data_IF_313738625267
#
_entry.id   IF_313738625267
#
_cell.length_a   1.000
_cell.length_b   1.000
_cell.length_c   1.000
_cell.angle_alpha   90.00
_cell.angle_beta   90.00
_cell.angle_gamma   90.00
#
_symmetry.space_group_name_H-M   'P 1'
#
loop_
_entity.id
_entity.type
_entity.pdbx_description
1 polymer ?
#
# COMPACT_ATOMS: atom_id res chain seq x y z
N UNK A 1 -21.60 -68.76 20.77
CA UNK A 1 -20.86 -67.66 21.04
C UNK A 1 -19.79 -67.57 19.80
N UNK A 2 -18.94 -67.91 18.89
CA UNK A 2 -18.15 -67.46 17.71
C UNK A 2 -18.67 -66.33 16.91
N UNK A 3 -19.69 -66.51 16.59
CA UNK A 3 -20.50 -65.65 15.52
C UNK A 3 -20.93 -64.21 16.65
N UNK A 4 -21.73 -64.03 17.57
CA UNK A 4 -21.75 -62.64 18.18
C UNK A 4 -20.86 -62.22 18.46
N UNK A 5 -19.43 -62.70 19.03
CA UNK A 5 -18.21 -62.04 19.11
C UNK A 5 -17.31 -61.21 18.12
N UNK A 6 -17.52 -62.07 17.21
CA UNK A 6 -17.35 -61.38 15.18
C UNK A 6 -18.19 -60.16 15.35
N UNK A 7 -19.58 -60.21 15.47
CA UNK A 7 -20.56 -59.02 14.97
C UNK A 7 -20.26 -58.15 16.10
N UNK A 8 -19.87 -58.59 17.11
CA UNK A 8 -19.50 -57.44 18.92
C UNK A 8 -18.13 -56.87 18.22
N UNK A 9 -17.15 -57.02 17.91
CA UNK A 9 -16.27 -56.61 17.15
C UNK A 9 -16.65 -55.62 15.89
N UNK A 10 -17.10 -56.10 14.91
CA UNK A 10 -17.43 -55.36 13.85
C UNK A 10 -18.36 -54.15 14.05
N UNK A 11 -19.02 -54.02 14.96
CA UNK A 11 -20.10 -53.06 15.33
C UNK A 11 -19.06 -52.27 15.91
N UNK A 12 -17.65 -52.57 17.18
CA UNK A 12 -16.69 -51.53 17.67
C UNK A 12 -15.90 -50.77 16.79
N UNK A 13 -15.60 -51.84 15.48
CA UNK A 13 -15.19 -51.60 14.44
C UNK A 13 -15.52 -50.42 13.90
N UNK A 14 -16.79 -50.19 13.47
CA UNK A 14 -17.69 -49.24 13.07
C UNK A 14 -18.02 -48.15 13.36
N UNK A 15 -18.02 -48.29 15.00
CA UNK A 15 -18.27 -47.26 15.48
C UNK A 15 -16.91 -46.05 15.45
N UNK A 16 -15.88 -46.79 15.71
CA UNK A 16 -14.23 -46.14 15.99
C UNK A 16 -13.69 -45.54 14.80
N UNK A 17 -14.42 -46.18 13.27
CA UNK A 17 -13.93 -45.16 12.24
C UNK A 17 -14.87 -44.37 12.04
N UNK A 18 -16.65 -44.07 12.59
CA UNK A 18 -17.53 -43.16 12.47
C UNK A 18 -17.25 -41.98 13.43
N UNK A 19 -16.68 -42.41 14.45
CA UNK A 19 -15.79 -41.29 15.63
C UNK A 19 -14.79 -40.55 15.07
N UNK A 20 -14.11 -41.29 14.71
CA UNK A 20 -12.79 -41.11 13.61
C UNK A 20 -12.95 -39.97 12.68
N UNK A 21 -14.25 -40.31 11.18
CA UNK A 21 -14.68 -39.83 10.50
C UNK A 21 -15.18 -38.25 10.98
N UNK A 22 -16.01 -38.26 12.12
CA UNK A 22 -16.63 -37.50 12.26
C UNK A 22 -15.98 -35.92 13.05
N UNK A 23 -14.67 -36.90 13.87
CA UNK A 23 -13.84 -35.91 14.45
C UNK A 23 -12.71 -35.69 13.18
N UNK A 24 -12.53 -35.53 12.12
CA UNK A 24 -12.06 -35.27 10.86
C UNK A 24 -12.65 -34.34 10.38
N UNK A 25 -14.10 -34.68 10.08
CA UNK A 25 -15.04 -33.45 9.82
C UNK A 25 -14.82 -31.90 10.24
N UNK A 26 -15.61 -32.50 11.84
CA UNK A 26 -15.36 -31.21 12.57
C UNK A 26 -13.89 -30.49 12.28
N UNK A 27 -12.72 -31.25 12.43
CA UNK A 27 -11.29 -29.94 12.37
C UNK A 27 -11.30 -29.43 10.92
N UNK A 28 -11.75 -30.40 10.03
CA UNK A 28 -11.76 -29.21 8.51
C UNK A 28 -13.00 -28.01 8.53
N UNK A 29 -14.47 -28.56 9.50
CA UNK A 29 -14.99 -27.27 9.44
C UNK A 29 -13.93 -26.05 10.41
N UNK A 30 -13.77 -26.29 11.46
CA UNK A 30 -12.74 -25.46 12.58
C UNK A 30 -11.18 -25.03 11.38
N UNK A 31 -10.65 -25.60 10.49
CA UNK A 31 -10.21 -25.22 9.77
C UNK A 31 -10.35 -24.02 8.62
N UNK A 32 -11.54 -24.37 8.10
CA UNK A 32 -11.80 -23.27 7.12
C UNK A 32 -12.62 -21.91 7.98
N UNK A 33 -13.41 -22.07 9.14
CA UNK A 33 -13.53 -20.68 10.02
C UNK A 33 -12.27 -20.11 10.13
N UNK A 34 -11.24 -20.63 10.56
CA UNK A 34 -9.81 -20.03 10.97
C UNK A 34 -9.69 -19.65 9.68
N UNK A 35 -9.29 -19.88 8.70
CA UNK A 35 -9.11 -19.66 7.45
C UNK A 35 -10.07 -18.14 6.83
N UNK A 36 -10.73 -17.98 7.02
CA UNK A 36 -11.96 -17.21 6.90
C UNK A 36 -11.54 -16.14 7.92
N UNK A 37 -11.16 -16.14 9.14
CA UNK A 37 -10.90 -15.00 9.92
C UNK A 37 -9.51 -14.77 9.77
N UNK A 38 -8.69 -15.33 9.33
CA UNK A 38 -7.31 -15.19 8.64
C UNK A 38 -7.57 -13.80 7.96
N UNK A 39 -7.93 -14.97 6.88
CA UNK A 39 -8.44 -13.84 5.54
C UNK A 39 -9.24 -12.20 6.18
N UNK A 40 -9.92 -12.37 6.76
CA UNK A 40 -10.83 -10.80 7.44
C UNK A 40 -9.43 -9.89 8.23
N UNK A 41 -8.85 -10.63 8.92
CA UNK A 41 -8.05 -10.02 9.41
C UNK A 41 -6.80 -9.54 8.63
N UNK A 42 -6.58 -10.31 8.11
CA UNK A 42 -5.62 -9.31 6.61
C UNK A 42 -5.93 -8.50 6.01
N UNK A 43 -7.51 -8.44 5.27
CA UNK A 43 -8.03 -7.50 4.46
C UNK A 43 -7.98 -6.10 5.65
N UNK A 44 -8.65 -6.30 6.62
CA UNK A 44 -8.30 -5.32 7.72
C UNK A 44 -7.20 -4.20 7.96
N UNK A 45 -5.97 -5.05 7.98
CA UNK A 45 -4.66 -4.94 7.49
C UNK A 45 -3.95 -4.12 6.72
N UNK A 46 -4.21 -4.84 5.42
CA UNK A 46 -4.02 -4.07 3.77
C UNK A 46 -4.90 -2.97 3.74
N UNK A 47 -5.64 -2.57 4.64
CA UNK A 47 -6.78 -1.55 4.12
C UNK A 47 -6.25 -0.38 5.06
N UNK A 48 -5.75 -0.46 6.49
CA UNK A 48 -5.22 0.47 7.36
C UNK A 48 -3.81 0.30 7.00
N UNK A 49 -3.05 -0.40 5.92
CA UNK A 49 -1.67 0.25 5.66
C UNK A 49 -2.09 1.27 4.42
N UNK A 50 -2.70 0.53 3.70
CA UNK A 50 -3.01 1.37 2.39
C UNK A 50 -3.61 2.91 3.25
N UNK A 51 -4.39 3.62 4.03
CA UNK A 51 -4.67 4.36 4.43
C UNK A 51 -3.69 5.29 4.96
N UNK A 52 -2.83 4.70 5.77
CA UNK A 52 -1.60 5.26 6.30
C UNK A 52 -0.38 5.60 4.94
N UNK A 53 -0.32 4.71 4.07
CA UNK A 53 0.45 5.12 2.95
C UNK A 53 0.07 5.99 2.25
N UNK A 54 -1.26 6.41 2.27
CA UNK A 54 -2.00 7.27 1.05
C UNK A 54 -1.75 8.45 2.30
N UNK A 55 -2.19 8.61 3.29
CA UNK A 55 -1.62 10.11 4.16
C UNK A 55 -0.91 10.57 4.43
N UNK A 56 0.44 9.44 4.40
CA UNK A 56 1.65 9.90 4.79
C UNK A 56 2.40 10.60 3.30
N UNK A 57 1.97 10.13 1.75
CA UNK A 57 2.66 10.28 0.65
C UNK A 57 1.70 11.24 0.51
N UNK A 58 0.54 11.68 0.60
CA UNK A 58 0.05 13.25 0.42
C UNK A 58 0.45 14.31 1.32
N UNK A 59 1.14 13.71 2.12
CA UNK A 59 1.65 15.24 3.31
C UNK A 59 2.72 15.57 3.24
N UNK A 60 4.06 14.09 2.54
CA UNK A 60 5.32 14.71 2.09
C UNK A 60 5.02 15.47 0.50
N UNK A 61 4.43 14.79 -0.17
CA UNK A 61 4.07 15.22 -1.99
C UNK A 61 3.43 16.89 -1.83
N UNK A 62 2.53 17.30 -0.56
CA UNK A 62 2.38 18.74 -0.49
C UNK A 62 3.30 19.35 0.05
N UNK A 63 4.29 19.30 0.89
CA UNK A 63 5.18 19.60 1.56
C UNK A 63 6.13 20.20 -0.02
N UNK A 64 6.21 19.30 -0.63
CA UNK A 64 7.28 19.57 -1.73
C UNK A 64 6.23 20.89 -2.83
N UNK A 65 5.17 20.72 -2.93
CA UNK A 65 4.55 21.61 -4.08
C UNK A 65 4.51 23.13 -3.36
N UNK A 66 4.68 23.38 -2.09
CA UNK A 66 4.86 24.45 -1.30
C UNK A 66 6.27 25.56 -0.94
N UNK A 67 7.16 24.17 -1.37
CA UNK A 67 8.46 24.66 -1.93
C UNK A 67 8.74 25.46 -2.86
N UNK A 68 9.44 26.80 -2.70
CA UNK A 68 9.17 27.69 -3.64
C UNK A 68 11.35 27.11 -3.99
N UNK A 69 11.41 27.31 -5.57
CA UNK A 69 12.45 27.25 -5.82
C UNK A 69 13.39 28.61 -5.82
N UNK A 70 13.56 28.77 -4.70
CA UNK A 70 14.57 29.43 -4.58
C UNK A 70 16.42 29.84 -4.60
N UNK A 71 16.47 28.24 -5.05
CA UNK A 71 17.80 27.80 -5.10
C UNK A 71 18.86 27.95 -4.16
N UNK A 72 18.21 28.09 -2.52
CA UNK A 72 19.27 28.17 -1.48
C UNK A 72 19.40 26.94 -1.37
N UNK A 73 20.47 26.45 -0.32
CA UNK A 73 20.66 25.33 0.53
C UNK A 73 19.77 24.94 1.37
N UNK A 74 19.15 25.59 1.97
CA UNK A 74 17.76 25.12 2.90
C UNK A 74 16.62 24.64 2.10
N UNK A 75 16.21 25.15 0.62
CA UNK A 75 15.74 24.59 -0.13
C UNK A 75 16.09 23.11 -0.54
N UNK A 76 17.21 22.96 -1.02
CA UNK A 76 17.71 21.45 -1.39
C UNK A 76 17.56 20.74 -0.20
N UNK A 77 18.30 21.09 0.92
CA UNK A 77 18.01 20.50 2.07
C UNK A 77 16.82 19.86 2.34
N UNK A 78 15.21 20.99 2.27
CA UNK A 78 14.21 20.49 2.44
C UNK A 78 13.92 19.86 1.02
N UNK A 79 14.09 19.67 0.12
CA UNK A 79 13.71 19.07 -0.99
C UNK A 79 14.01 17.67 -1.41
N UNK A 80 15.57 17.44 -0.76
CA UNK A 80 16.35 16.07 -0.66
C UNK A 80 16.09 15.32 0.83
N UNK A 81 15.21 16.08 1.79
CA UNK A 81 14.59 15.85 2.85
C UNK A 81 12.88 14.81 2.72
N UNK A 82 12.31 15.74 1.93
CA UNK A 82 11.27 15.19 1.24
C UNK A 82 11.47 13.75 0.72
N UNK A 83 12.02 13.71 -0.65
CA UNK A 83 12.53 12.90 -1.33
C UNK A 83 12.72 12.07 -0.52
N UNK A 84 13.58 11.62 0.16
CA UNK A 84 14.26 10.52 0.94
C UNK A 84 12.88 10.18 1.86
N UNK A 85 11.79 10.59 2.62
CA UNK A 85 11.02 10.57 3.54
C UNK A 85 9.92 9.96 2.47
N UNK A 86 9.30 10.46 1.31
CA UNK A 86 9.08 9.70 0.54
C UNK A 86 9.13 7.97 -0.37
N UNK A 87 10.59 8.59 -0.21
CA UNK A 87 11.42 7.19 -0.81
C UNK A 87 10.77 5.74 0.49
N UNK A 88 11.38 6.26 1.84
CA UNK A 88 10.38 5.15 2.28
C UNK A 88 9.14 4.87 2.62
N UNK A 89 8.20 6.03 2.63
CA UNK A 89 6.68 5.63 2.03
C UNK A 89 6.53 5.04 0.84
N UNK A 90 7.16 5.02 0.26
CA UNK A 90 7.33 4.30 -1.37
C UNK A 90 7.46 2.73 -0.74
N UNK A 91 8.78 2.64 -0.04
CA UNK A 91 9.32 1.05 0.29
C UNK A 91 8.58 0.71 1.39
N UNK A 92 7.95 1.01 1.85
CA UNK A 92 7.30 0.69 3.48
C UNK A 92 5.84 -0.14 2.33
N UNK A 93 5.12 -0.02 1.74
CA UNK A 93 3.99 -0.73 1.32
C UNK A 93 4.13 -2.13 0.14
N UNK A 94 4.13 -2.84 1.20
CA UNK A 94 3.47 -4.19 0.42
C UNK A 94 2.76 -4.62 -0.01
N UNK A 95 1.74 -3.53 -0.20
CA UNK A 95 0.54 -4.98 -0.62
C UNK A 95 -0.07 -5.13 -1.99
N UNK A 96 -0.99 -5.05 -2.53
CA UNK A 96 -1.21 -5.68 -3.55
C UNK A 96 -2.15 -4.57 -4.62
N UNK A 97 -2.67 -3.19 -4.03
CA UNK A 97 -3.44 -2.33 -4.41
C UNK A 97 -2.84 -1.70 -5.63
N UNK A 98 -2.89 -1.81 -7.07
CA UNK A 98 -2.18 -1.30 -7.95
C UNK A 98 -2.58 0.11 -8.09
N UNK A 99 -3.33 1.08 -7.77
CA UNK A 99 -4.24 2.12 -7.59
C UNK A 99 -3.13 2.99 -6.64
N UNK A 100 -2.91 2.57 -5.22
CA UNK A 100 -1.68 2.68 -4.41
C UNK A 100 -0.09 2.69 -5.00
N UNK A 101 -0.21 1.67 -5.62
CA UNK A 101 1.42 1.80 -6.13
C UNK A 101 1.71 2.73 -7.00
N UNK A 102 0.70 2.90 -8.34
CA UNK A 102 0.85 3.73 -9.21
C UNK A 102 0.91 4.90 -8.91
N UNK A 103 0.22 5.67 -8.18
CA UNK A 103 0.17 6.62 -6.76
C UNK A 103 1.59 6.99 -6.89
N UNK A 104 1.91 6.06 -5.86
CA UNK A 104 3.28 6.52 -4.99
C UNK A 104 4.31 6.63 -6.31
N UNK A 105 4.34 5.40 -7.55
CA UNK A 105 5.29 5.94 -8.64
C UNK A 105 5.16 7.29 -9.00
N UNK A 106 3.97 7.24 -9.20
CA UNK A 106 3.80 9.14 -10.10
C UNK A 106 4.12 10.12 -9.11
N UNK A 107 3.88 9.98 -7.80
CA UNK A 107 4.45 10.85 -6.97
C UNK A 107 5.89 10.56 -6.74
N UNK A 108 6.92 10.08 -6.57
CA UNK A 108 7.90 9.47 -6.56
C UNK A 108 8.58 10.00 -7.90
N UNK A 109 8.27 9.31 -9.49
CA UNK A 109 8.86 10.34 -10.45
C UNK A 109 8.93 11.78 -11.03
N UNK A 110 7.70 12.63 -9.77
CA UNK A 110 7.66 13.88 -9.80
C UNK A 110 8.86 14.43 -8.76
N UNK A 111 9.16 14.28 -7.52
CA UNK A 111 10.11 14.24 -6.65
C UNK A 111 11.47 14.37 -7.31
N UNK A 112 11.57 12.66 -7.50
CA UNK A 112 12.92 12.29 -8.26
C UNK A 112 13.16 13.51 -9.59
N UNK A 113 12.41 13.76 -10.86
CA UNK A 113 12.71 14.59 -11.24
C UNK A 113 12.88 16.39 -11.17
N UNK A 114 12.43 16.89 -9.85
CA UNK A 114 12.55 17.65 -9.39
C UNK A 114 14.09 18.17 -8.93
N UNK A 115 14.38 16.84 -8.30
CA UNK A 115 15.16 16.55 -7.57
C UNK A 115 16.57 16.82 -8.06
N UNK A 116 16.57 16.16 -9.49
CA UNK A 116 17.17 15.90 -10.07
C UNK A 116 17.56 17.57 -10.97
N UNK A 117 16.27 17.82 -11.19
CA UNK A 117 16.22 19.14 -12.02
C UNK A 117 17.15 20.51 -11.07
N UNK A 118 17.15 20.45 -9.82
CA UNK A 118 17.64 21.27 -9.43
C UNK A 118 18.83 21.30 -9.13
N UNK A 119 19.68 20.06 -9.63
CA UNK A 119 21.15 20.00 -9.26
C UNK A 119 21.47 20.28 -10.39
N UNK A 120 21.11 20.75 -11.40
CA UNK A 120 21.18 20.99 -12.98
C UNK A 120 21.12 22.37 -13.49
N UNK A 121 20.08 23.17 -13.17
CA UNK A 121 19.45 24.17 -13.32
C UNK A 121 20.30 24.67 -13.65
N UNK A 122 21.04 25.54 -13.06
CA UNK A 122 21.87 26.68 -13.30
C UNK A 122 22.90 26.23 -14.98
N UNK A 123 23.02 24.92 -14.91
CA UNK A 123 23.37 24.51 -16.81
C UNK A 123 22.83 24.29 -17.87
N UNK A 124 21.60 25.08 -17.50
CA UNK A 124 20.48 25.00 -18.76
C UNK A 124 20.23 25.91 -19.13
N UNK A 125 19.94 26.24 -20.51
CA UNK A 125 19.79 27.35 -21.31
C UNK A 125 18.20 27.41 -21.17
N UNK A 126 17.85 28.88 -21.07
CA UNK A 126 16.53 29.06 -21.12
C UNK A 126 15.63 28.13 -21.46
N UNK A 127 15.47 28.63 -23.13
CA UNK A 127 15.03 27.37 -23.44
C UNK A 127 14.27 25.79 -22.42
N UNK A 128 15.81 25.02 -22.30
CA UNK A 128 15.74 24.37 -21.50
C UNK A 128 14.85 23.90 -20.31
N UNK A 129 15.43 25.41 -19.43
CA UNK A 129 14.65 25.67 -17.97
C UNK A 129 12.97 25.73 -18.20
N UNK A 130 12.78 26.10 -19.12
CA UNK A 130 11.44 26.11 -19.84
C UNK A 130 10.35 24.99 -19.71
N UNK A 131 11.13 24.09 -20.60
CA UNK A 131 10.60 22.82 -20.90
C UNK A 131 10.59 22.04 -19.58
N UNK A 132 11.72 21.75 -18.97
CA UNK A 132 11.74 21.59 -17.64
C UNK A 132 10.80 21.80 -16.89
N UNK A 133 10.22 23.37 -16.80
CA UNK A 133 9.18 23.23 -15.93
C UNK A 133 7.77 22.84 -16.09
N UNK A 134 7.30 23.29 -17.35
CA UNK A 134 6.36 22.49 -18.18
C UNK A 134 6.50 21.28 -18.00
N UNK A 135 7.34 20.29 -18.16
CA UNK A 135 7.08 18.81 -17.46
C UNK A 135 7.33 18.48 -16.00
N UNK A 136 8.57 19.36 -15.22
CA UNK A 136 7.40 19.21 -13.75
C UNK A 136 6.43 19.44 -13.13
N UNK A 137 5.71 20.13 -13.99
CA UNK A 137 4.20 20.46 -13.85
C UNK A 137 3.26 19.70 -14.39
N UNK A 138 3.36 19.09 -15.63
CA UNK A 138 2.56 17.54 -16.01
C UNK A 138 2.66 16.69 -14.88
N UNK A 139 3.77 16.40 -14.49
CA UNK A 139 4.44 15.16 -13.34
C UNK A 139 3.69 15.59 -12.32
N UNK A 140 3.51 16.44 -11.59
CA UNK A 140 2.93 17.23 -10.50
C UNK A 140 1.38 17.25 -10.36
N UNK A 141 0.62 17.50 -12.07
CA UNK A 141 -0.55 17.36 -12.01
C UNK A 141 -0.96 15.76 -12.33
N UNK A 142 -0.27 15.17 -12.74
CA UNK A 142 -0.37 13.60 -12.81
C UNK A 142 -0.35 12.63 -11.05
N UNK A 143 0.66 13.01 -10.60
CA UNK A 143 0.89 12.73 -8.95
C UNK A 143 -0.42 13.46 -7.91
N UNK A 144 -0.57 14.47 -8.48
CA UNK A 144 -2.08 14.98 -7.19
C UNK A 144 -3.39 14.46 -7.71
N UNK A 145 -3.80 14.06 -9.54
CA UNK A 145 -4.62 13.34 -9.25
C UNK A 145 -4.71 11.92 -8.98
N UNK A 146 -3.66 11.14 -9.17
CA UNK A 146 -3.49 9.66 -8.27
C UNK A 146 -3.34 10.44 -6.82
N UNK A 147 -3.04 10.97 -6.25
CA UNK A 147 -3.25 10.89 -5.03
C UNK A 147 -4.34 11.05 -4.40
N UNK A 148 -5.35 12.00 -5.29
CA UNK A 148 -6.50 12.65 -4.81
C UNK A 148 -7.92 11.76 -5.04
N UNK A 149 -7.57 10.82 -6.07
CA UNK A 149 -7.82 10.23 -6.68
C UNK A 149 -7.55 8.69 -5.48
N UNK A 150 -7.22 8.20 -4.74
CA UNK A 150 -6.73 7.29 -3.63
C UNK A 150 -7.23 7.71 -2.19
N UNK A 151 -7.46 9.26 -2.25
CA UNK A 151 -7.97 9.46 -0.73
C UNK A 151 -9.70 9.66 -1.31
N UNK A 152 -10.09 10.16 -1.89
CA UNK A 152 -11.75 9.44 -3.00
C UNK A 152 -11.84 8.28 -2.13
N UNK A 153 -11.16 7.26 -3.14
CA UNK A 153 -11.44 5.22 -3.16
C UNK A 153 -11.59 5.26 -1.84
N UNK A 154 -10.71 5.64 -0.75
CA UNK A 154 -10.49 5.70 0.53
C UNK A 154 -11.29 6.25 1.54
N UNK A 155 -11.85 7.15 1.06
CA UNK A 155 -12.75 8.48 1.68
C UNK A 155 -12.07 9.16 2.93
N UNK A 156 -10.67 9.84 3.10
CA UNK A 156 -9.70 10.22 3.69
C UNK A 156 -9.70 11.37 3.86
N UNK A 157 -10.37 12.16 3.39
CA UNK A 157 -10.83 13.91 2.93
C UNK A 157 -9.91 14.37 4.29
N UNK A 158 -10.80 13.93 5.84
CA UNK A 158 -10.77 14.66 6.65
C UNK A 158 -9.33 14.25 7.46
N UNK A 159 -8.79 13.09 6.94
CA UNK A 159 -7.51 12.51 7.45
C UNK A 159 -6.32 13.13 6.91
N UNK A 160 -7.14 14.24 5.70
CA UNK A 160 -5.91 14.64 5.11
C UNK A 160 -5.81 16.08 4.73
N UNK A 161 -6.72 16.47 5.76
CA UNK A 161 -7.05 18.10 5.85
C UNK A 161 -7.65 18.46 4.61
N UNK A 162 -8.59 17.96 3.85
CA UNK A 162 -9.23 18.61 2.57
C UNK A 162 -10.88 19.11 3.00
N UNK A 163 -11.02 19.21 4.36
CA UNK A 163 -12.32 19.52 4.64
C UNK A 163 -12.29 21.01 4.60
#
# INVERSE_FOLDING_TARGET
MKKIIIASVMILMVLAIGIETFTIIKQKQSIEVLNEKISEMKKDTDKKLAEKVIIHAYKEFKKAGNLLPDGSVDYLIALSTIHSNFELVKNSYNGSDNDITNMLNLAYDYLDYVHSLVLKFDSLSTNEKNEAWLKSFDKYSAADKALNSCISKYALFDKVGLE
#
